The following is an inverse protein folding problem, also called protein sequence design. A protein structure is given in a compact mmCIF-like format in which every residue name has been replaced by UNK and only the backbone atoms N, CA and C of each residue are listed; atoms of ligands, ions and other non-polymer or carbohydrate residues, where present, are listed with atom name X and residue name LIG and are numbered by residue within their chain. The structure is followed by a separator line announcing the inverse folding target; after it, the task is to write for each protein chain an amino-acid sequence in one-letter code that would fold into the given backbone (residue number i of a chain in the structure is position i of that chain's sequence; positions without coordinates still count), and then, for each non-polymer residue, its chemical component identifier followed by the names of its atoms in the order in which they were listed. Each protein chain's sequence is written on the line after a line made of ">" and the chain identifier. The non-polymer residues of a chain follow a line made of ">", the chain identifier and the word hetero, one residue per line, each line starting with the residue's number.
data_IF_024533031139
#
_entry.id   IF_024533031139
#
_cell.length_a   1.000
_cell.length_b   1.000
_cell.length_c   1.000
_cell.angle_alpha   90.00
_cell.angle_beta   90.00
_cell.angle_gamma   90.00
#
_symmetry.space_group_name_H-M   'P 1'
#
loop_
_entity.id
_entity.type
_entity.pdbx_description
1 polymer ?
#
# COMPACT_ATOMS: atom_id res chain seq x y z
N UNK A 1 9.12 33.33 -0.22
CA UNK A 1 9.22 31.67 -0.22
C UNK A 1 7.84 31.04 -0.17
N UNK A 2 7.70 30.48 -1.01
CA UNK A 2 6.71 30.22 -1.12
C UNK A 2 6.23 29.27 0.01
N UNK A 3 5.31 28.25 -0.19
CA UNK A 3 4.27 27.92 0.18
C UNK A 3 5.02 25.92 0.35
N UNK A 4 6.35 25.97 0.09
CA UNK A 4 6.12 24.34 0.47
C UNK A 4 6.24 23.71 1.84
N UNK A 5 6.34 24.63 2.62
CA UNK A 5 6.08 24.08 4.02
C UNK A 5 4.24 24.16 3.96
N UNK A 6 3.47 25.13 3.67
CA UNK A 6 2.27 25.15 3.47
C UNK A 6 1.55 23.67 2.91
N UNK A 7 2.26 23.47 2.00
CA UNK A 7 1.84 21.78 1.05
C UNK A 7 2.11 20.60 2.06
N UNK A 8 3.39 20.85 3.09
CA UNK A 8 3.99 19.49 3.24
C UNK A 8 2.89 19.48 4.78
N UNK A 9 2.65 20.86 5.20
CA UNK A 9 2.01 20.36 6.35
C UNK A 9 0.55 19.84 6.44
N UNK A 10 -0.08 20.19 5.35
CA UNK A 10 -1.24 20.05 5.33
C UNK A 10 -1.70 18.63 4.87
N UNK A 11 -1.85 17.62 5.98
CA UNK A 11 -2.32 16.15 5.85
C UNK A 11 -3.91 16.02 4.87
N UNK A 12 -4.21 16.71 4.55
CA UNK A 12 -5.42 16.46 3.81
C UNK A 12 -4.65 16.67 1.86
N UNK A 13 -4.16 17.55 1.86
CA UNK A 13 -3.59 17.74 0.52
C UNK A 13 -3.34 16.24 -0.53
N UNK A 14 -2.81 15.27 0.30
CA UNK A 14 -2.70 14.12 -0.46
C UNK A 14 -4.16 13.64 -1.26
N UNK A 15 -5.07 13.63 0.23
CA UNK A 15 -6.04 13.00 0.11
C UNK A 15 -7.16 13.82 -0.93
N UNK A 16 -6.77 15.03 -1.14
CA UNK A 16 -7.57 16.14 -2.04
C UNK A 16 -7.07 15.85 -3.67
N UNK A 17 -5.95 15.64 -3.63
CA UNK A 17 -4.77 15.37 -4.85
C UNK A 17 -5.38 13.99 -5.38
N UNK A 18 -5.78 13.06 -4.61
CA UNK A 18 -6.43 11.44 -5.21
C UNK A 18 -7.83 11.79 -5.46
N UNK A 19 -8.60 12.60 -4.92
CA UNK A 19 -9.75 12.70 -4.99
C UNK A 19 -9.99 13.14 -6.35
N UNK A 20 -9.33 14.30 -6.95
CA UNK A 20 -9.34 15.48 -7.84
C UNK A 20 -8.94 14.32 -9.03
N UNK A 21 -7.85 13.69 -8.85
CA UNK A 21 -7.85 12.54 -9.83
C UNK A 21 -8.62 11.72 -10.28
N UNK A 22 -9.28 10.86 -9.36
CA UNK A 22 -10.19 10.15 -9.42
C UNK A 22 -11.46 10.77 -9.83
N UNK A 23 -12.22 11.92 -9.31
CA UNK A 23 -13.36 12.86 -9.96
C UNK A 23 -13.35 12.60 -11.39
N UNK A 24 -12.19 12.20 -12.25
CA UNK A 24 -12.45 12.99 -13.59
C UNK A 24 -12.52 11.77 -14.42
N UNK A 25 -12.66 10.93 -13.82
CA UNK A 25 -12.29 8.99 -14.42
C UNK A 25 -13.95 8.90 -14.59
N UNK A 26 -14.29 8.08 -15.64
CA UNK A 26 -15.31 7.19 -15.89
C UNK A 26 -15.57 6.21 -15.10
N UNK A 27 -16.06 5.84 -14.86
CA UNK A 27 -16.69 4.24 -13.76
C UNK A 27 -15.93 3.03 -14.60
N UNK A 28 -15.64 2.86 -15.56
CA UNK A 28 -14.53 2.03 -16.19
C UNK A 28 -13.26 1.95 -15.71
N UNK A 29 -13.10 3.37 -16.24
CA UNK A 29 -11.34 3.76 -15.81
C UNK A 29 -11.31 3.75 -14.67
N UNK A 30 -12.22 4.12 -13.15
CA UNK A 30 -11.79 3.74 -12.05
C UNK A 30 -11.69 2.42 -11.57
N UNK A 31 -12.63 1.43 -12.44
CA UNK A 31 -13.00 0.87 -11.75
C UNK A 31 -11.42 0.17 -11.68
N UNK A 32 -10.64 0.07 -13.35
CA UNK A 32 -9.45 -0.39 -14.06
C UNK A 32 -8.70 -0.05 -12.89
N UNK A 33 -8.56 0.87 -12.54
CA UNK A 33 -7.22 1.55 -11.09
C UNK A 33 -7.19 1.24 -10.23
N UNK A 34 -8.90 1.03 -9.74
CA UNK A 34 -9.41 0.22 -8.50
C UNK A 34 -8.30 -0.88 -8.02
N UNK A 35 -8.80 -1.76 -9.50
CA UNK A 35 -8.05 -3.17 -9.53
C UNK A 35 -6.62 -3.15 -9.31
N UNK A 36 -6.19 -2.30 -9.77
CA UNK A 36 -4.08 -2.17 -10.17
C UNK A 36 -4.25 -1.73 -8.24
N UNK A 37 -4.98 -0.68 -7.47
CA UNK A 37 -4.49 -0.14 -7.02
C UNK A 37 -4.68 -1.49 -5.92
N UNK A 38 -5.62 -2.24 -5.84
CA UNK A 38 -5.91 -3.26 -4.70
C UNK A 38 -4.89 -4.18 -4.61
N UNK A 39 -3.97 -4.76 -5.73
CA UNK A 39 -2.82 -5.55 -6.52
C UNK A 39 -2.14 -5.30 -5.67
N UNK A 40 -1.36 -3.80 -6.04
CA UNK A 40 -0.68 -3.25 -5.59
C UNK A 40 -0.85 -3.42 -3.67
N UNK A 41 -1.38 -3.10 -3.09
CA UNK A 41 -1.74 -3.60 -1.55
C UNK A 41 -1.62 -4.39 -0.86
N UNK A 42 -2.46 -5.98 -1.96
CA UNK A 42 -1.75 -7.25 -1.65
C UNK A 42 -0.82 -7.44 -1.71
N UNK A 43 0.14 -6.80 -2.93
CA UNK A 43 1.74 -7.35 -2.31
C UNK A 43 2.13 -6.85 -2.08
N UNK A 44 2.16 -5.65 -1.30
CA UNK A 44 2.56 -4.99 -0.41
C UNK A 44 2.58 -5.78 0.91
N UNK A 45 1.12 -6.05 1.17
CA UNK A 45 0.82 -7.16 2.50
C UNK A 45 1.53 -8.61 2.43
N UNK A 46 1.85 -9.02 1.21
CA UNK A 46 2.26 -10.08 1.11
C UNK A 46 3.75 -10.01 1.69
N UNK A 47 4.58 -8.99 0.66
CA UNK A 47 6.06 -8.65 1.12
C UNK A 47 6.63 -8.59 2.98
N UNK A 48 5.02 -7.67 3.72
CA UNK A 48 5.27 -7.43 4.79
C UNK A 48 5.41 -8.86 5.18
N UNK A 49 4.24 -9.29 5.23
CA UNK A 49 4.47 -10.86 6.01
C UNK A 49 5.38 -12.04 5.36
N UNK A 50 6.25 -11.83 4.36
CA UNK A 50 7.33 -12.95 4.31
C UNK A 50 8.32 -12.14 4.78
N UNK A 51 8.89 -10.84 4.86
CA UNK A 51 9.87 -10.08 5.98
C UNK A 51 10.09 -10.43 7.16
N UNK A 52 8.20 -10.70 7.21
CA UNK A 52 8.08 -10.80 8.72
C UNK A 52 8.65 -12.36 9.22
N UNK A 53 8.13 -13.37 8.52
CA UNK A 53 8.37 -14.54 8.77
C UNK A 53 9.58 -14.97 8.85
N UNK A 54 10.31 -14.39 7.58
CA UNK A 54 11.99 -14.65 7.37
C UNK A 54 12.64 -13.64 8.55
N UNK A 55 11.93 -12.48 9.06
CA UNK A 55 13.10 -12.01 10.44
C UNK A 55 13.02 -12.85 11.31
N UNK A 56 11.70 -13.62 11.71
CA UNK A 56 11.51 -14.34 12.95
C UNK A 56 12.50 -15.62 12.91
N UNK A 57 12.64 -16.46 11.79
CA UNK A 57 13.24 -17.35 11.32
C UNK A 57 14.63 -17.21 12.13
N UNK A 58 15.00 -15.99 11.21
CA UNK A 58 16.77 -15.42 11.68
C UNK A 58 16.59 -15.12 13.49
N UNK A 59 15.90 -14.60 13.76
CA UNK A 59 16.28 -14.02 15.40
C UNK A 59 16.10 -15.49 16.12
N UNK A 60 15.40 -16.33 15.59
CA UNK A 60 15.34 -18.09 16.38
C UNK A 60 16.55 -18.67 16.23
N UNK A 61 17.42 -18.62 14.87
CA UNK A 61 18.19 -19.43 14.64
C UNK A 61 19.59 -18.72 15.14
N UNK A 62 19.89 -17.55 15.12
CA UNK A 62 21.02 -17.45 15.62
C UNK A 62 21.93 -16.41 15.93
N UNK A 63 21.27 -15.05 15.97
CA UNK A 63 21.06 -13.86 16.59
C UNK A 63 22.10 -13.07 15.98
N UNK A 64 22.27 -13.58 14.78
CA UNK A 64 23.44 -12.64 13.63
C UNK A 64 22.96 -11.62 13.59
N UNK A 65 23.46 -10.63 14.05
CA UNK A 65 23.34 -9.11 14.55
C UNK A 65 23.50 -8.35 12.70
N UNK A 66 24.67 -8.49 12.00
CA UNK A 66 24.11 -7.37 11.14
C UNK A 66 23.28 -7.77 10.06
N UNK A 67 22.82 -9.01 9.65
CA UNK A 67 21.67 -9.77 9.27
C UNK A 67 20.85 -9.35 9.50
N UNK A 68 20.39 -9.90 11.05
CA UNK A 68 19.13 -9.31 11.73
C UNK A 68 18.63 -7.67 11.34
N UNK A 69 19.60 -6.87 11.75
CA UNK A 69 19.21 -5.70 11.70
C UNK A 69 18.63 -5.41 9.99
N UNK A 70 19.12 -5.79 9.15
CA UNK A 70 19.04 -5.80 7.97
C UNK A 70 17.52 -6.12 7.61
N UNK A 71 17.00 -7.43 7.73
CA UNK A 71 16.15 -7.78 7.40
C UNK A 71 15.11 -6.68 8.69
N UNK A 72 15.34 -6.45 9.84
CA UNK A 72 14.70 -5.88 10.28
C UNK A 72 14.16 -4.37 9.54
N UNK A 73 15.70 -3.83 9.21
CA UNK A 73 14.76 -2.51 8.85
C UNK A 73 13.98 -3.14 7.63
N UNK A 74 14.25 -3.84 6.45
CA UNK A 74 13.65 -4.00 5.39
C UNK A 74 11.87 -4.35 5.82
N UNK A 75 11.90 -5.00 7.09
CA UNK A 75 10.70 -5.75 7.71
C UNK A 75 10.12 -3.98 8.02
N UNK A 76 10.72 -3.07 8.89
CA UNK A 76 10.19 -1.41 8.77
C UNK A 76 9.16 -1.03 7.82
N UNK A 77 10.19 -1.17 6.41
CA UNK A 77 10.08 -0.14 5.54
C UNK A 77 9.01 -1.05 4.83
N UNK A 78 8.85 -2.27 4.85
CA UNK A 78 7.81 -2.38 3.87
C UNK A 78 6.39 -2.59 4.68
N UNK A 79 6.47 -2.40 6.03
CA UNK A 79 5.23 -2.51 6.72
C UNK A 79 5.17 -0.91 6.78
N UNK A 80 5.65 -0.28 6.89
CA UNK A 80 5.02 1.66 6.42
C UNK A 80 4.55 2.18 5.07
N UNK A 81 5.25 1.49 4.26
CA UNK A 81 4.65 1.36 2.80
C UNK A 81 3.52 0.77 3.02
N UNK A 82 3.32 -0.81 3.60
CA UNK A 82 2.23 -0.85 3.03
C UNK A 82 0.66 -0.17 4.00
N UNK A 83 1.48 -0.05 5.19
CA UNK A 83 0.35 1.09 5.71
C UNK A 83 -0.18 2.32 5.25
N UNK A 84 1.09 3.07 4.50
CA UNK A 84 0.80 4.24 4.11
C UNK A 84 0.02 4.12 2.31
N UNK A 85 -0.05 3.19 2.20
CA UNK A 85 -1.12 2.77 0.96
C UNK A 85 -2.50 2.26 0.88
N UNK A 86 -2.45 1.49 2.13
CA UNK A 86 -4.07 1.39 2.64
C UNK A 86 -4.94 2.31 2.30
N UNK A 87 -4.67 3.54 3.43
CA UNK A 87 -5.67 4.25 3.05
C UNK A 87 -5.78 5.19 1.40
N UNK A 88 -4.97 4.99 0.41
CA UNK A 88 -4.94 4.71 -0.99
C UNK A 88 -6.15 4.09 -1.33
N UNK A 89 -5.86 2.68 -0.92
CA UNK A 89 -6.88 2.13 -1.44
C UNK A 89 -8.42 2.03 -0.90
N UNK A 90 -8.44 2.07 0.34
CA UNK A 90 -9.29 2.36 0.53
C UNK A 90 -10.41 3.67 0.03
N UNK A 91 -9.77 4.63 -0.11
CA UNK A 91 -10.42 5.80 -0.58
C UNK A 91 -10.99 5.72 -2.17
N UNK A 92 -9.60 4.65 -2.76
CA UNK A 92 -10.36 4.62 -4.27
C UNK A 92 -11.50 3.46 -4.10
N UNK A 93 -11.80 2.32 -3.25
CA UNK A 93 -12.81 1.55 -3.02
C UNK A 93 -14.10 2.27 -3.08
N UNK A 94 -14.00 3.16 -2.19
CA UNK A 94 -15.12 3.98 -0.98
C UNK A 94 -15.43 4.72 -2.71
N UNK A 95 -14.58 5.48 -3.28
CA UNK A 95 -15.27 6.39 -4.44
C UNK A 95 -15.79 5.31 -5.76
N UNK A 96 -15.47 4.36 -5.70
CA UNK A 96 -16.02 3.00 -6.80
C UNK A 96 -17.24 2.84 -6.41
N UNK A 97 -17.52 2.99 -4.79
CA UNK A 97 -18.78 2.19 -4.35
C UNK A 97 -18.47 0.47 -4.24
N UNK A 98 -17.37 0.31 -4.55
CA UNK A 98 -17.68 -1.58 -4.21
C UNK A 98 -16.44 -2.11 -4.32
N UNK A 99 -16.37 -3.53 -4.09
CA UNK A 99 -15.18 -4.51 -4.09
C UNK A 99 -15.25 -4.39 -5.24
N UNK A 100 -14.19 -4.20 -6.07
CA UNK A 100 -13.95 -4.82 -7.60
C UNK A 100 -13.55 -6.36 -8.00
N UNK A 101 -14.30 -7.58 -8.64
CA UNK A 101 -13.37 -8.75 -8.44
C UNK A 101 -12.26 -8.58 -9.08
N UNK A 102 -11.41 -9.43 -8.87
CA UNK A 102 -9.86 -9.29 -9.57
C UNK A 102 -9.82 -10.67 -10.53
N UNK A 103 -9.22 -10.50 -11.41
CA UNK A 103 -9.05 -11.61 -12.43
C UNK A 103 -8.31 -12.70 -11.68
N UNK A 104 -7.04 -12.81 -10.66
CA UNK A 104 -6.97 -13.80 -10.52
C UNK A 104 -7.78 -14.35 -9.31
N UNK A 105 -8.86 -13.57 -8.45
CA UNK A 105 -9.96 -13.90 -7.75
C UNK A 105 -10.82 -14.99 -8.72
N UNK A 106 -10.90 -14.67 -9.48
CA UNK A 106 -11.76 -15.28 -10.75
C UNK A 106 -11.33 -16.47 -11.23
N UNK A 107 -10.13 -16.80 -11.24
CA UNK A 107 -9.80 -18.02 -12.06
C UNK A 107 -9.39 -19.24 -10.89
N UNK A 108 -9.36 -18.61 -9.81
CA UNK A 108 -8.98 -19.55 -8.70
C UNK A 108 -10.49 -20.31 -8.29
N UNK A 109 -10.62 -21.38 -8.49
CA UNK A 109 -11.54 -22.04 -8.73
C UNK A 109 -11.40 -23.70 -7.79
#
# INVERSE_FOLDING_TARGET
>A
MPDIRSLELKPDCSKNAIETILAELEQDELERLAIDIIREQRCRLAKAQELYELLDTLEQRSGEDSLVDQRRHEYRLALVMMKAHHPIAATVINKLGYMPPLPEDMTRQ
#
